data_IF_441344656380
#
_entry.id   IF_441344656380
#
_cell.length_a   1.000
_cell.length_b   1.000
_cell.length_c   1.000
_cell.angle_alpha   90.00
_cell.angle_beta   90.00
_cell.angle_gamma   90.00
#
_symmetry.space_group_name_H-M   'P 1'
#
loop_
_entity.id
_entity.type
_entity.pdbx_description
1 polymer ?
#
# COMPACT_ATOMS: atom_id res chain seq x y z
N UNK A 1 -23.81 -15.77 6.02
CA UNK A 1 -25.56 -15.80 6.62
C UNK A 1 -26.18 -14.20 6.73
N UNK A 2 -25.45 -13.44 7.35
CA UNK A 2 -25.88 -12.19 7.80
C UNK A 2 -25.57 -11.37 6.03
N UNK A 3 -24.89 -11.22 5.42
CA UNK A 3 -24.36 -11.15 4.13
C UNK A 3 -25.73 -11.54 2.72
N UNK A 4 -26.09 -12.77 3.13
CA UNK A 4 -26.93 -13.16 1.82
C UNK A 4 -27.87 -12.88 2.63
N UNK A 5 -28.76 -12.35 3.70
CA UNK A 5 -29.47 -12.39 4.09
C UNK A 5 -30.13 -10.83 3.85
N UNK A 6 -28.97 -9.92 3.91
CA UNK A 6 -28.72 -8.35 3.30
C UNK A 6 -28.86 -8.06 1.87
N UNK A 7 -27.92 -9.41 0.60
CA UNK A 7 -27.91 -9.47 -0.45
C UNK A 7 -28.50 -10.40 -0.90
N UNK A 8 -29.87 -10.82 -0.98
CA UNK A 8 -30.44 -12.26 -1.16
C UNK A 8 -30.41 -12.25 -3.06
N UNK A 9 -29.30 -13.18 -3.01
CA UNK A 9 -29.15 -14.04 -4.20
C UNK A 9 -28.26 -13.09 -5.19
N UNK A 10 -27.69 -12.21 -4.85
CA UNK A 10 -26.63 -11.20 -5.17
C UNK A 10 -25.38 -11.40 -5.20
N UNK A 11 -24.57 -12.46 -4.44
CA UNK A 11 -23.22 -12.71 -4.13
C UNK A 11 -23.25 -14.01 -4.82
N UNK A 12 -21.87 -13.85 -6.29
CA UNK A 12 -21.38 -14.57 -6.39
C UNK A 12 -20.45 -15.65 -5.96
N UNK A 13 -19.41 -14.63 -4.83
CA UNK A 13 -18.48 -15.40 -4.30
C UNK A 13 -18.06 -15.04 -2.94
N UNK A 14 -17.84 -15.01 -2.02
CA UNK A 14 -16.52 -14.78 -0.86
C UNK A 14 -15.23 -15.28 -1.16
N UNK A 15 -14.27 -14.42 -0.91
CA UNK A 15 -13.08 -14.85 -1.37
C UNK A 15 -12.07 -13.77 0.00
N UNK A 16 -11.12 -14.70 0.65
CA UNK A 16 -10.21 -14.43 1.36
C UNK A 16 -8.90 -13.89 0.64
N UNK A 17 -8.33 -12.37 1.08
CA UNK A 17 -7.14 -11.77 0.47
C UNK A 17 -6.21 -11.31 1.77
N UNK A 18 -4.83 -11.27 1.27
CA UNK A 18 -3.74 -10.78 2.78
C UNK A 18 -3.22 -12.02 3.58
N UNK A 19 -3.15 -11.46 4.87
CA UNK A 19 -2.43 -12.60 5.34
C UNK A 19 -3.02 -13.59 6.10
N UNK A 20 -4.52 -13.59 5.87
CA UNK A 20 -5.22 -14.82 6.32
C UNK A 20 -4.83 -15.87 4.92
N UNK A 21 -5.21 -15.27 3.83
CA UNK A 21 -5.11 -16.01 2.56
C UNK A 21 -3.83 -16.77 2.25
N UNK A 22 -2.62 -15.85 3.00
CA UNK A 22 -1.56 -16.90 2.84
C UNK A 22 -0.54 -17.51 4.07
N UNK A 23 -1.30 -17.34 5.41
CA UNK A 23 -1.18 -18.21 6.59
C UNK A 23 -0.15 -17.08 7.11
N UNK A 24 0.14 -15.82 6.62
CA UNK A 24 0.85 -15.04 7.63
C UNK A 24 0.23 -14.35 8.28
N UNK A 25 -0.88 -14.31 9.08
CA UNK A 25 -1.89 -13.64 10.13
C UNK A 25 -1.35 -13.81 11.17
N UNK A 26 -1.10 -12.33 11.62
CA UNK A 26 -1.00 -12.44 13.32
C UNK A 26 -2.24 -11.99 14.61
N UNK A 27 -1.89 -12.15 15.36
CA UNK A 27 -3.04 -12.08 16.27
C UNK A 27 -3.60 -10.43 16.27
N UNK A 28 -3.03 -9.46 15.77
CA UNK A 28 -3.50 -8.21 15.16
C UNK A 28 -4.19 -8.24 13.90
N UNK A 29 -3.72 -8.91 13.03
CA UNK A 29 -4.38 -8.94 11.55
C UNK A 29 -5.48 -8.51 11.20
N UNK A 30 -5.81 -7.80 10.69
CA UNK A 30 -7.51 -7.48 10.03
C UNK A 30 -7.71 -8.82 9.15
N UNK A 31 -9.28 -8.80 8.89
CA UNK A 31 -9.39 -9.72 8.16
C UNK A 31 -9.87 -8.90 6.54
N UNK A 32 -8.89 -8.99 5.30
CA UNK A 32 -9.25 -8.60 4.25
C UNK A 32 -9.91 -9.72 3.37
N UNK A 33 -11.15 -8.92 2.62
CA UNK A 33 -12.11 -9.90 2.24
C UNK A 33 -12.45 -9.00 1.33
N UNK A 34 -13.31 -10.07 -0.04
CA UNK A 34 -13.47 -9.47 -1.19
C UNK A 34 -15.02 -9.92 -1.39
N UNK A 35 -15.82 -9.62 -1.52
CA UNK A 35 -17.30 -10.13 -1.69
C UNK A 35 -17.81 -9.71 -3.26
N UNK A 36 -17.88 -10.62 -4.37
CA UNK A 36 -18.07 -10.61 -5.59
C UNK A 36 -19.71 -10.40 -5.70
N UNK A 37 -20.43 -9.22 -6.59
CA UNK A 37 -21.75 -9.01 -6.46
C UNK A 37 -21.53 -9.54 -7.73
N UNK A 38 -22.89 -10.54 -8.49
CA UNK A 38 -23.29 -10.48 -9.66
C UNK A 38 -23.47 -9.38 -10.79
N UNK A 39 -23.48 -9.78 -11.79
CA UNK A 39 -23.51 -8.13 -12.65
C UNK A 39 -22.82 -7.26 -12.11
N UNK A 40 -23.52 -5.77 -12.71
CA UNK A 40 -23.23 -4.58 -12.06
C UNK A 40 -24.11 -4.19 -10.41
N UNK A 41 -23.16 -3.33 -9.96
CA UNK A 41 -24.37 -2.73 -8.49
C UNK A 41 -25.58 -2.28 -8.86
N UNK A 42 -26.32 -2.64 -8.00
CA UNK A 42 -27.83 -1.87 -7.78
C UNK A 42 -27.59 -0.40 -7.72
N UNK A 43 -28.25 0.48 -8.41
CA UNK A 43 -28.94 1.59 -7.27
C UNK A 43 -28.47 1.85 -5.77
N UNK A 44 -27.87 2.69 -5.10
CA UNK A 44 -27.60 2.57 -3.56
C UNK A 44 -26.90 1.24 -2.69
N UNK A 45 -26.50 0.42 -3.73
CA UNK A 45 -26.31 -1.24 -3.48
C UNK A 45 -24.78 -1.12 -2.67
N UNK A 46 -24.33 -0.23 -2.87
CA UNK A 46 -22.84 0.19 -2.62
C UNK A 46 -22.71 0.66 -1.24
N UNK A 47 -23.55 1.85 -1.02
CA UNK A 47 -23.80 2.57 0.29
C UNK A 47 -24.68 1.97 1.38
N UNK A 48 -25.45 0.71 0.74
CA UNK A 48 -25.97 0.04 1.54
C UNK A 48 -25.00 -1.30 2.30
N UNK A 49 -23.97 -1.43 0.89
CA UNK A 49 -23.01 -2.23 1.96
C UNK A 49 -22.20 -2.25 2.77
N UNK A 50 -21.96 -0.42 2.11
CA UNK A 50 -21.03 0.23 3.02
C UNK A 50 -21.47 0.69 4.84
N UNK A 51 -22.92 1.19 4.76
CA UNK A 51 -23.77 0.50 6.03
C UNK A 51 -23.39 -1.11 6.98
N UNK A 52 -23.78 -1.95 6.12
CA UNK A 52 -23.83 -3.16 6.36
C UNK A 52 -22.75 -3.52 7.02
N UNK A 53 -21.25 -3.34 6.70
CA UNK A 53 -19.81 -3.23 6.52
C UNK A 53 -19.06 -2.45 7.81
N UNK A 54 -20.23 -1.24 8.12
CA UNK A 54 -20.18 -0.70 9.47
C UNK A 54 -20.64 -1.11 10.61
N UNK A 55 -22.03 -1.86 10.69
CA UNK A 55 -22.79 -2.65 11.60
C UNK A 55 -21.70 -4.17 11.58
N UNK A 56 -21.57 -4.53 10.58
CA UNK A 56 -20.51 -5.66 10.67
C UNK A 56 -19.18 -5.44 11.68
N UNK A 57 -18.80 -4.37 11.50
CA UNK A 57 -17.62 -4.06 12.64
C UNK A 57 -17.90 -3.22 13.95
N UNK A 58 -19.16 -3.24 14.10
CA UNK A 58 -19.53 -2.78 15.15
C UNK A 58 -19.60 -4.18 16.40
N UNK A 59 -20.06 -5.29 15.66
CA UNK A 59 -19.81 -6.48 16.66
C UNK A 59 -19.06 -7.32 16.55
N UNK A 60 -18.22 -7.33 15.46
CA UNK A 60 -16.92 -7.84 15.21
C UNK A 60 -15.38 -7.86 16.49
N UNK A 61 -14.70 -8.60 16.94
CA UNK A 61 -13.72 -8.44 18.06
C UNK A 61 -12.82 -8.10 16.90
N UNK A 62 -12.50 -8.33 15.82
CA UNK A 62 -11.68 -7.92 14.91
C UNK A 62 -11.85 -7.61 13.71
N UNK A 63 -11.41 -6.44 13.15
CA UNK A 63 -11.45 -5.17 11.76
C UNK A 63 -11.33 -6.57 11.05
N UNK A 64 -12.84 -5.41 9.81
CA UNK A 64 -13.26 -6.10 8.74
C UNK A 64 -12.37 -5.65 7.65
N UNK A 65 -11.98 -5.23 6.61
CA UNK A 65 -11.93 -4.69 5.61
C UNK A 65 -12.37 -5.48 4.63
N UNK A 66 -13.39 -5.37 4.53
CA UNK A 66 -14.59 -6.36 3.05
C UNK A 66 -14.66 -5.34 2.03
N UNK A 67 -14.29 -5.57 0.93
CA UNK A 67 -14.75 -4.70 -0.63
C UNK A 67 -15.47 -5.44 -1.08
N UNK A 68 -16.70 -4.64 -1.41
CA UNK A 68 -17.63 -5.46 -2.55
C UNK A 68 -17.29 -5.28 -3.64
N UNK A 69 -17.23 -5.82 -4.84
CA UNK A 69 -16.36 -5.80 -6.42
C UNK A 69 -18.09 -6.00 -6.94
N UNK A 70 -18.27 -5.66 -8.19
CA UNK A 70 -19.20 -6.07 -9.10
C UNK A 70 -18.47 -7.00 -10.31
N UNK A 71 -19.00 -7.72 -10.83
CA UNK A 71 -18.38 -8.87 -11.56
C UNK A 71 -18.08 -8.16 -13.18
N UNK A 72 -18.89 -7.07 -13.14
CA UNK A 72 -18.57 -6.59 -14.77
C UNK A 72 -17.72 -5.55 -14.67
N UNK A 73 -17.54 -5.27 -13.48
CA UNK A 73 -16.07 -4.08 -13.08
C UNK A 73 -14.96 -4.72 -13.44
N UNK A 74 -14.84 -6.45 -13.15
CA UNK A 74 -13.74 -7.05 -12.61
C UNK A 74 -13.35 -7.63 -13.62
N UNK A 75 -12.91 -7.02 -15.14
CA UNK A 75 -12.13 -7.43 -16.04
C UNK A 75 -10.61 -8.20 -15.86
N UNK A 76 -10.23 -7.67 -14.96
CA UNK A 76 -8.88 -8.21 -14.50
C UNK A 76 -8.52 -7.77 -13.15
N UNK A 77 -7.54 -9.01 -12.80
CA UNK A 77 -7.29 -9.05 -11.05
C UNK A 77 -6.37 -8.44 -11.04
N UNK A 78 -5.88 -7.88 -9.49
CA UNK A 78 -4.33 -7.45 -8.92
C UNK A 78 -3.84 -8.93 -8.43
N UNK A 79 -2.44 -8.97 -8.30
CA UNK A 79 -1.59 -9.93 -7.80
C UNK A 79 -1.91 -10.56 -6.68
N UNK A 80 -2.69 -10.08 -5.86
CA UNK A 80 -3.48 -10.07 -4.56
C UNK A 80 -4.81 -11.27 -4.49
N UNK A 81 -5.44 -10.71 -5.75
CA UNK A 81 -6.79 -11.32 -6.08
C UNK A 81 -6.52 -13.04 -6.59
N UNK A 82 -5.61 -12.42 -7.65
CA UNK A 82 -5.05 -13.89 -8.22
C UNK A 82 -4.21 -15.08 -6.80
N UNK A 83 -4.02 -14.55 -6.08
CA UNK A 83 -3.34 -15.46 -4.48
C UNK A 83 -5.11 -15.55 -3.63
N UNK A 84 -6.13 -14.68 -3.88
CA UNK A 84 -7.12 -15.22 -2.83
C UNK A 84 -7.59 -16.34 -2.85
N UNK A 85 -8.01 -16.89 -1.46
CA UNK A 85 -8.53 -18.23 -1.10
C UNK A 85 -10.11 -17.90 -0.93
N UNK A 86 -11.29 -19.28 -2.24
CA UNK A 86 -12.42 -18.39 -2.33
C UNK A 86 -12.92 -19.59 -0.91
N UNK A 87 -13.89 -18.73 -0.15
CA UNK A 87 -14.11 -19.32 0.89
C UNK A 87 -15.63 -19.46 1.06
N UNK A 88 -16.60 -19.48 0.11
CA UNK A 88 -17.84 -19.62 -0.42
C UNK A 88 -18.30 -19.41 -1.62
N UNK A 89 -19.00 -20.01 -2.65
CA UNK A 89 -19.79 -19.63 -3.63
C UNK A 89 -18.89 -19.82 -5.51
N UNK A 90 -19.24 -19.51 -6.33
CA UNK A 90 -18.63 -20.44 -7.55
C UNK A 90 -17.31 -19.29 -7.57
N UNK A 91 -16.18 -19.99 -7.60
CA UNK A 91 -15.13 -19.36 -8.35
C UNK A 91 -15.01 -18.83 -9.58
N UNK A 92 -15.56 -17.75 -9.95
CA UNK A 92 -15.26 -17.23 -10.60
C UNK A 92 -14.10 -16.11 -10.91
N UNK A 93 -13.52 -15.59 -9.97
CA UNK A 93 -11.66 -15.76 -10.18
C UNK A 93 -10.78 -16.08 -10.65
N UNK A 94 -10.86 -17.28 -10.92
CA UNK A 94 -10.31 -18.56 -11.95
C UNK A 94 -10.11 -17.98 -13.02
N UNK A 95 -11.22 -17.44 -13.83
CA UNK A 95 -11.25 -16.67 -15.40
C UNK A 95 -10.29 -15.57 -15.39
N UNK A 96 -10.45 -14.86 -14.52
CA UNK A 96 -10.45 -13.13 -14.57
C UNK A 96 -8.69 -13.36 -14.39
N UNK A 97 -8.35 -12.59 -15.75
CA UNK A 97 -7.01 -11.90 -15.97
C UNK A 97 -6.04 -11.79 -14.52
N UNK A 98 -4.81 -11.83 -14.85
CA UNK A 98 -3.59 -10.82 -13.94
C UNK A 98 -3.80 -9.58 -14.76
N UNK A 99 -3.65 -8.49 -14.19
CA UNK A 99 -3.48 -7.37 -14.40
C UNK A 99 -1.63 -6.81 -14.65
N UNK A 100 -1.41 -6.88 -15.91
CA UNK A 100 0.20 -7.07 -15.99
C UNK A 100 0.86 -5.87 -15.52
N UNK A 101 1.92 -5.88 -15.34
CA UNK A 101 2.63 -5.47 -14.24
C UNK A 101 2.56 -3.71 -14.58
N UNK A 102 2.96 -3.48 -16.36
CA UNK A 102 3.31 -2.36 -16.36
C UNK A 102 1.61 -1.47 -15.77
N UNK A 103 1.04 -2.18 -15.48
CA UNK A 103 -0.94 -1.25 -15.31
C UNK A 103 -0.44 -1.30 -13.35
N UNK A 104 0.49 -2.51 -12.65
CA UNK A 104 0.04 -2.05 -11.24
C UNK A 104 1.24 -1.30 -11.63
N UNK A 105 2.18 -1.46 -11.60
CA UNK A 105 3.21 -0.76 -11.17
C UNK A 105 3.48 0.64 -10.75
N UNK A 106 2.55 1.61 -11.33
CA UNK A 106 2.32 3.07 -10.63
C UNK A 106 1.35 2.69 -9.94
N UNK A 107 1.00 1.93 -9.20
CA UNK A 107 -0.16 1.99 -8.23
C UNK A 107 0.49 1.15 -7.09
N UNK A 108 1.73 0.51 -7.55
CA UNK A 108 2.05 0.14 -6.37
C UNK A 108 3.73 1.15 -6.04
N UNK A 109 4.51 1.67 -7.20
CA UNK A 109 4.69 3.21 -6.48
C UNK A 109 4.15 3.77 -5.97
N UNK A 110 3.50 4.33 -6.04
CA UNK A 110 2.50 5.23 -5.20
C UNK A 110 1.66 4.97 -3.94
N UNK A 111 1.81 3.43 -3.18
CA UNK A 111 1.45 2.75 -2.46
C UNK A 111 2.67 2.96 -1.68
N UNK A 112 3.87 2.61 -2.27
CA UNK A 112 5.14 2.97 -1.90
C UNK A 112 5.67 4.25 -1.31
N UNK A 113 4.93 5.50 -1.69
CA UNK A 113 5.11 6.56 -1.43
C UNK A 113 4.23 7.35 -0.06
N UNK A 114 3.09 6.47 -0.46
CA UNK A 114 1.89 6.66 0.82
C UNK A 114 2.22 6.08 2.39
N UNK A 115 3.54 5.06 2.19
CA UNK A 115 3.25 4.83 4.34
C UNK A 115 4.41 5.49 4.17
N UNK A 116 5.75 6.54 3.71
CA UNK A 116 6.80 7.04 4.27
C UNK A 116 5.79 8.63 4.40
N UNK A 117 5.23 8.97 3.58
CA UNK A 117 3.50 10.01 3.87
C UNK A 117 3.09 9.95 5.19
N UNK A 118 2.66 8.45 5.34
CA UNK A 118 1.73 8.07 6.75
C UNK A 118 2.61 8.26 8.35
N UNK A 119 3.44 7.73 8.03
CA UNK A 119 4.54 7.79 9.37
C UNK A 119 4.90 9.46 9.71
N UNK A 120 4.74 10.06 8.24
CA UNK A 120 5.30 11.72 8.82
C UNK A 120 4.22 12.66 9.11
N UNK A 121 3.10 12.17 9.57
CA UNK A 121 1.83 12.32 9.86
C UNK A 121 1.06 12.79 8.74
N UNK A 122 1.41 12.57 7.33
CA UNK A 122 0.27 13.11 6.07
C UNK A 122 1.50 14.80 5.94
N UNK A 123 2.33 15.23 6.45
CA UNK A 123 2.61 16.27 6.04
C UNK A 123 2.37 16.83 4.63
N UNK A 124 2.10 18.35 4.29
CA UNK A 124 1.41 18.89 3.00
C UNK A 124 2.23 18.23 2.24
N UNK A 125 3.45 18.41 2.09
CA UNK A 125 4.80 18.05 1.12
C UNK A 125 5.60 17.49 2.11
N UNK A 126 6.73 16.54 2.10
CA UNK A 126 7.46 15.76 2.15
C UNK A 126 8.71 16.46 1.19
N UNK A 127 9.83 16.59 1.27
CA UNK A 127 10.77 16.84 0.86
C UNK A 127 12.13 15.77 0.19
N UNK A 128 12.63 14.97 -0.31
CA UNK A 128 13.72 14.06 -0.98
C UNK A 128 15.06 14.90 -0.77
N UNK A 129 15.57 14.52 -0.23
CA UNK A 129 16.14 13.01 0.59
C UNK A 129 14.92 13.52 1.84
N UNK A 130 14.42 12.45 2.91
CA UNK A 130 13.66 12.57 3.61
C UNK A 130 14.43 12.68 5.13
N UNK A 131 13.95 12.98 5.67
CA UNK A 131 14.12 13.14 6.89
C UNK A 131 13.60 11.75 8.35
N UNK A 132 13.98 11.83 9.34
CA UNK A 132 13.00 10.73 10.13
C UNK A 132 12.06 11.56 10.41
N UNK A 133 10.83 10.39 11.00
CA UNK A 133 9.58 11.03 11.27
C UNK A 133 9.17 11.80 12.24
N UNK A 134 10.13 11.61 13.38
CA UNK A 134 10.56 12.26 14.56
C UNK A 134 11.91 12.01 15.30
N UNK A 135 13.06 12.90 14.75
CA UNK A 135 14.29 12.96 14.71
C UNK A 135 14.73 12.16 16.58
N UNK A 136 13.86 13.22 17.37
CA UNK A 136 13.70 12.86 18.78
C UNK A 136 13.39 11.49 19.55
N UNK A 137 12.23 11.06 18.90
CA UNK A 137 11.07 9.79 18.95
C UNK A 137 12.64 8.40 19.50
N UNK A 138 12.37 7.35 20.44
CA UNK A 138 12.77 6.78 20.76
C UNK A 138 13.58 5.67 19.27
N UNK A 139 12.17 5.86 18.59
CA UNK A 139 12.17 4.81 17.30
C UNK A 139 12.07 5.57 16.16
N UNK A 140 12.77 6.99 16.27
CA UNK A 140 12.75 7.96 14.94
C UNK A 140 11.10 8.44 14.72
N UNK A 141 9.94 8.38 15.63
CA UNK A 141 8.31 8.28 15.34
C UNK A 141 7.86 7.20 14.45
N UNK A 142 8.89 5.93 14.14
CA UNK A 142 8.34 5.10 12.93
C UNK A 142 7.13 4.19 14.10
N UNK A 143 7.23 3.97 15.34
CA UNK A 143 6.39 3.29 16.27
C UNK A 143 4.84 4.09 16.61
N UNK A 144 4.60 5.51 15.58
CA UNK A 144 3.44 5.89 15.79
C UNK A 144 1.84 5.40 15.83
N UNK A 145 2.24 4.23 14.56
CA UNK A 145 0.73 3.88 13.95
C UNK A 145 1.30 2.37 14.00
N UNK A 146 0.72 1.63 15.38
CA UNK A 146 0.64 0.02 15.36
C UNK A 146 -0.92 -0.83 14.98
N UNK A 147 -1.08 0.00 16.55
CA UNK A 147 -2.14 -1.12 17.16
C UNK A 147 -4.12 0.12 16.68
N UNK A 148 -4.41 -1.46 16.04
CA UNK A 148 -5.97 -0.76 15.99
C UNK A 148 -6.27 -1.37 17.06
N UNK A 149 -7.09 0.26 17.47
CA UNK A 149 -8.02 0.53 18.33
C UNK A 149 -9.59 0.22 18.54
N UNK A 150 -9.53 0.26 17.10
CA UNK A 150 -11.58 0.15 16.85
C UNK A 150 -11.65 1.42 15.80
N UNK A 151 -12.29 1.22 15.02
CA UNK A 151 -12.98 2.85 14.49
C UNK A 151 -11.61 3.39 13.72
N UNK A 152 -11.14 4.63 14.20
CA UNK A 152 -10.34 5.40 13.25
C UNK A 152 -9.04 5.37 14.42
N UNK A 153 -8.93 4.95 15.41
CA UNK A 153 -7.84 4.64 16.38
C UNK A 153 -6.88 4.37 16.08
N UNK A 154 -5.48 4.62 15.89
CA UNK A 154 -4.72 3.53 16.27
C UNK A 154 -3.54 4.08 17.63
N UNK A 155 -2.87 3.29 17.96
CA UNK A 155 -1.86 3.14 19.11
C UNK A 155 -0.54 3.12 18.73
N UNK A 156 0.28 2.96 19.50
CA UNK A 156 1.81 2.46 19.47
C UNK A 156 1.86 1.21 18.50
N UNK A 157 2.72 1.28 18.25
CA UNK A 157 3.46 -0.02 17.04
C UNK A 157 3.72 0.08 16.22
N UNK A 158 4.57 -0.80 15.25
CA UNK A 158 5.28 -0.88 14.22
C UNK A 158 5.03 -1.01 13.08
N UNK A 159 3.49 -1.43 12.53
CA UNK A 159 2.49 -2.07 11.77
C UNK A 159 2.63 -1.02 10.20
N UNK A 160 2.73 0.20 10.33
CA UNK A 160 2.76 1.18 9.18
C UNK A 160 4.50 1.05 8.85
N UNK A 161 5.55 0.86 9.39
CA UNK A 161 6.83 0.81 9.52
C UNK A 161 6.67 -0.30 8.68
N UNK A 162 6.17 -2.08 8.95
CA UNK A 162 6.06 -2.57 8.20
C UNK A 162 5.71 -2.83 6.90
N UNK A 163 4.67 -2.04 6.98
CA UNK A 163 3.65 -1.83 5.51
C UNK A 163 4.59 -0.86 4.52
N UNK A 164 5.53 0.18 5.22
CA UNK A 164 5.87 0.91 4.22
C UNK A 164 7.18 -0.13 3.84
N UNK A 165 8.13 -0.50 4.55
CA UNK A 165 9.14 -1.03 4.16
C UNK A 165 8.82 -2.95 3.40
N UNK A 166 7.93 -3.09 3.29
CA UNK A 166 7.15 -4.48 2.58
C UNK A 166 6.52 -3.80 1.10
N UNK A 167 5.71 -2.83 1.20
CA UNK A 167 5.50 -1.85 -0.23
C UNK A 167 6.36 -1.35 -1.05
N UNK A 168 7.66 -0.60 -0.22
CA UNK A 168 8.92 -0.46 -0.68
C UNK A 168 9.73 -1.64 -1.43
N UNK A 169 9.73 -2.99 -1.13
CA UNK A 169 10.10 -4.47 -1.67
C UNK A 169 9.32 -4.48 -2.95
N UNK A 170 8.34 -4.68 -2.75
CA UNK A 170 7.21 -4.61 -3.90
C UNK A 170 7.31 -3.73 -4.81
N UNK A 171 7.45 -2.61 -4.52
CA UNK A 171 7.61 -1.32 -5.68
C UNK A 171 9.36 -1.97 -6.37
N UNK A 172 10.14 -2.21 -5.77
CA UNK A 172 11.63 -2.56 -6.45
C UNK A 172 11.49 -3.67 -6.96
N UNK A 173 10.49 -4.92 -6.68
CA UNK A 173 10.03 -6.27 -7.21
C UNK A 173 10.23 -6.09 -9.06
N UNK A 174 9.19 -4.70 -8.95
CA UNK A 174 8.27 -4.10 -10.06
C UNK A 174 9.40 -3.22 -10.83
N UNK A 175 9.88 -2.65 -10.64
CA UNK A 175 11.29 -1.95 -10.87
C UNK A 175 12.25 -2.50 -11.67
N UNK A 176 12.96 -3.88 -10.66
CA UNK A 176 14.64 -3.77 -10.54
C UNK A 176 14.56 -5.21 -11.26
N UNK A 177 13.07 -5.77 -11.06
CA UNK A 177 13.03 -7.35 -11.48
C UNK A 177 12.34 -7.75 -12.17
N UNK A 178 11.23 -6.91 -12.52
CA UNK A 178 10.19 -6.86 -13.78
C UNK A 178 8.84 -8.38 -12.93
N UNK A 179 8.46 -8.11 -11.54
CA UNK A 179 8.04 -9.20 -11.11
C UNK A 179 6.86 -8.43 -10.35
N UNK A 180 5.90 -9.12 -10.32
CA UNK A 180 4.40 -8.91 -9.42
C UNK A 180 4.82 -9.83 -8.20
N UNK A 181 3.76 -9.04 -7.11
CA UNK A 181 4.14 -9.85 -5.92
C UNK A 181 2.73 -9.75 -5.83
N UNK A 182 2.59 -11.67 -5.07
CA UNK A 182 1.14 -11.49 -4.45
C UNK A 182 0.60 -11.13 -3.45
N UNK A 183 1.45 -11.46 -2.62
CA UNK A 183 1.49 -11.08 -0.96
C UNK A 183 2.41 -9.98 -0.12
N UNK A 184 2.25 -9.50 1.05
CA UNK A 184 3.12 -9.05 1.51
C UNK A 184 4.18 -10.04 2.11
N UNK A 185 4.25 -11.24 2.48
CA UNK A 185 4.84 -12.32 3.08
C UNK A 185 5.92 -12.35 1.72
N UNK A 186 5.20 -13.15 0.27
CA UNK A 186 5.82 -13.37 -0.76
C UNK A 186 6.82 -12.14 -1.15
N UNK A 187 6.70 -10.65 -0.88
CA UNK A 187 7.73 -9.32 -1.10
C UNK A 187 9.32 -10.12 -0.61
N UNK A 188 9.37 -10.60 0.54
CA UNK A 188 10.61 -10.47 1.29
C UNK A 188 11.30 -11.81 0.65
N UNK A 189 10.26 -12.93 0.30
CA UNK A 189 11.21 -14.00 -0.40
C UNK A 189 11.44 -14.08 -1.85
N UNK A 190 10.88 -13.52 -2.46
CA UNK A 190 10.64 -12.73 -4.12
C UNK A 190 12.02 -11.69 -4.25
N UNK A 191 12.20 -10.81 -3.21
CA UNK A 191 13.36 -10.05 -2.66
C UNK A 191 14.34 -10.70 -2.69
N UNK A 192 14.53 -11.57 -2.07
CA UNK A 192 15.73 -12.33 -1.87
C UNK A 192 15.95 -13.17 -2.93
N UNK A 193 14.95 -13.68 -3.51
CA UNK A 193 15.35 -14.31 -5.08
C UNK A 193 15.80 -13.65 -6.14
N UNK A 194 14.91 -12.54 -6.45
CA UNK A 194 15.29 -12.28 -7.51
C UNK A 194 16.17 -10.45 -7.76
N UNK A 195 16.41 -10.09 -6.61
CA UNK A 195 17.41 -8.75 -6.14
C UNK A 195 18.50 -9.19 -5.53
N UNK A 196 18.35 -9.66 -4.26
CA UNK A 196 19.14 -9.96 -3.08
C UNK A 196 20.95 -9.22 -3.14
N UNK A 197 20.47 -7.87 -3.28
CA UNK A 197 20.85 -6.47 -2.97
C UNK A 197 21.30 -6.38 -1.17
N UNK A 198 22.33 -5.51 -0.90
CA UNK A 198 22.61 -4.98 0.42
C UNK A 198 21.32 -4.58 1.59
N UNK A 199 20.46 -4.80 0.91
CA UNK A 199 19.15 -4.57 1.74
C UNK A 199 18.39 -5.99 1.70
N UNK A 200 19.06 -7.20 1.67
CA UNK A 200 18.26 -8.15 1.88
C UNK A 200 18.44 -8.63 3.09
N UNK A 201 19.42 -8.45 3.69
CA UNK A 201 19.53 -9.29 4.94
C UNK A 201 18.41 -8.33 5.94
N UNK A 202 18.40 -7.63 6.23
CA UNK A 202 17.56 -5.61 6.93
C UNK A 202 15.99 -6.15 6.72
N UNK A 203 15.62 -6.67 5.23
CA UNK A 203 14.24 -6.95 4.80
C UNK A 203 13.73 -8.11 5.33
N UNK A 204 14.41 -9.04 5.46
CA UNK A 204 14.16 -10.08 6.22
C UNK A 204 13.88 -10.13 7.89
N UNK A 205 14.99 -9.54 8.38
CA UNK A 205 15.18 -9.08 9.70
C UNK A 205 14.07 -7.98 10.17
N UNK A 206 13.73 -7.14 8.97
CA UNK A 206 12.53 -6.39 9.95
C UNK A 206 11.15 -7.08 9.54
N UNK A 207 11.04 -7.76 8.73
CA UNK A 207 9.67 -8.64 8.66
C UNK A 207 9.96 -9.50 9.46
N UNK A 208 10.81 -10.65 9.86
CA UNK A 208 10.48 -11.96 10.57
C UNK A 208 10.19 -11.04 12.26
N UNK A 209 11.31 -10.39 12.66
CA UNK A 209 11.62 -10.00 14.28
C UNK A 209 10.04 -8.56 14.19
N UNK A 210 9.84 -7.77 13.38
CA UNK A 210 8.92 -6.66 13.96
C UNK A 210 7.54 -7.29 13.73
N UNK A 211 7.15 -8.23 12.28
CA UNK A 211 5.78 -8.91 11.97
C UNK A 211 5.58 -10.41 13.07
N UNK A 212 6.72 -11.54 12.62
CA UNK A 212 6.16 -12.92 13.20
C UNK A 212 6.49 -12.63 14.75
N UNK A 213 7.44 -12.04 15.37
CA UNK A 213 7.92 -12.54 16.85
C UNK A 213 7.22 -11.47 17.32
N UNK A 214 7.39 -9.95 17.45
CA UNK A 214 6.41 -9.13 17.68
C UNK A 214 5.44 -8.73 17.86
N UNK A 215 4.55 -9.32 16.61
CA UNK A 215 3.48 -8.91 16.25
C UNK A 215 2.85 -7.77 15.69
N UNK A 216 3.82 -6.66 15.40
CA UNK A 216 4.05 -5.46 15.11
C UNK A 216 3.59 -4.46 16.94
N UNK A 217 3.96 -5.29 17.80
CA UNK A 217 3.81 -4.61 18.94
C UNK A 217 5.40 -4.02 19.27
N UNK A 218 5.59 -3.21 20.37
CA UNK A 218 6.80 -2.56 20.44
C UNK A 218 7.27 -3.58 21.67
N UNK A 219 8.64 -3.95 21.44
CA UNK A 219 9.43 -4.67 22.57
C UNK A 219 9.55 -4.27 23.79
N UNK A 220 9.52 -5.12 24.66
CA UNK A 220 9.85 -4.66 26.21
C UNK A 220 10.89 -4.53 26.80
N UNK A 221 11.80 -5.70 26.04
CA UNK A 221 13.07 -5.52 26.69
C UNK A 221 14.16 -4.60 26.41
N UNK A 222 15.15 -4.28 27.38
CA UNK A 222 16.12 -2.93 26.48
C UNK A 222 16.93 -3.35 25.63
N UNK A 223 17.00 -4.49 25.36
CA UNK A 223 17.61 -5.37 24.02
C UNK A 223 17.20 -5.41 22.41
N UNK A 224 15.96 -5.66 22.57
CA UNK A 224 15.01 -5.90 21.66
C UNK A 224 14.72 -3.77 21.09
N UNK A 225 14.75 -3.27 22.30
CA UNK A 225 14.29 -1.82 22.05
C UNK A 225 15.74 -1.29 21.10
N UNK A 226 16.65 -1.82 21.84
CA UNK A 226 17.73 -1.61 20.92
C UNK A 226 18.08 -1.72 19.71
N UNK A 227 17.75 -3.30 19.62
CA UNK A 227 17.33 -3.67 17.75
C UNK A 227 16.41 -3.30 17.30
N UNK A 228 15.54 -2.62 17.56
CA UNK A 228 14.11 -2.19 16.75
C UNK A 228 14.64 -0.54 16.54
N UNK A 229 15.34 0.27 17.35
CA UNK A 229 16.07 1.33 16.96
C UNK A 229 16.98 1.31 15.78
N UNK A 230 18.09 0.37 15.73
CA UNK A 230 18.73 -0.29 14.62
C UNK A 230 18.09 -0.26 13.61
N UNK A 231 17.09 -1.15 13.18
CA UNK A 231 16.59 -1.21 12.04
C UNK A 231 15.18 -0.12 11.95
N UNK A 232 14.91 0.69 12.76
CA UNK A 232 14.68 2.60 12.32
C UNK A 232 15.51 2.57 11.59
N UNK A 233 16.54 3.50 12.05
CA UNK A 233 17.76 3.91 11.53
C UNK A 233 18.32 3.41 10.16
N UNK A 234 18.56 2.21 9.71
CA UNK A 234 18.62 1.41 8.50
C UNK A 234 17.43 2.10 7.73
N UNK A 235 15.81 1.75 8.16
CA UNK A 235 14.81 2.19 7.01
C UNK A 235 14.82 3.20 6.83
N UNK A 236 15.33 4.43 7.26
CA UNK A 236 15.26 5.76 6.68
C UNK A 236 16.36 5.84 5.53
N UNK A 237 17.85 5.41 5.62
CA UNK A 237 18.20 4.66 4.43
C UNK A 237 18.21 3.88 3.17
N UNK A 238 16.81 3.32 3.45
CA UNK A 238 16.19 2.04 2.82
C UNK A 238 15.22 3.41 2.27
N UNK A 239 14.26 3.84 2.50
CA UNK A 239 13.11 4.90 2.44
C UNK A 239 13.64 5.97 1.01
N UNK A 240 15.20 6.34 1.86
CA UNK A 240 15.87 7.30 0.63
C UNK A 240 16.32 6.44 -0.90
N UNK A 241 17.33 5.31 -0.71
CA UNK A 241 17.25 4.70 -1.44
C UNK A 241 16.43 4.56 -2.90
N UNK A 242 15.50 3.82 -2.14
CA UNK A 242 14.16 3.56 -2.77
C UNK A 242 13.14 4.98 -3.73
N UNK A 243 13.47 5.84 -2.98
CA UNK A 243 13.33 7.19 -3.75
C UNK A 243 14.39 7.52 -5.19
N UNK A 244 15.70 7.60 -4.69
CA UNK A 244 16.64 7.59 -5.69
C UNK A 244 16.59 6.28 -7.08
N UNK A 245 16.17 5.51 -6.29
CA UNK A 245 15.55 4.25 -7.79
C UNK A 245 14.40 4.63 -8.64
N UNK A 246 13.14 5.44 -7.91
CA UNK A 246 12.09 5.63 -8.42
C UNK A 246 11.82 7.23 -9.16
N UNK A 247 13.00 8.11 -9.26
CA UNK A 247 12.75 8.70 -9.84
C UNK A 247 12.90 9.17 -11.28
N UNK A 248 13.87 8.10 -12.10
CA UNK A 248 13.88 7.90 -13.42
C UNK A 248 12.35 7.54 -13.70
N UNK A 249 11.80 7.30 -12.99
CA UNK A 249 10.19 5.63 -13.64
C UNK A 249 9.62 6.87 -13.25
N UNK A 250 9.47 7.96 -12.39
CA UNK A 250 8.63 9.40 -11.63
C UNK A 250 8.57 10.04 -13.08
N UNK A 251 9.99 10.28 -13.34
CA UNK A 251 9.95 11.83 -15.07
C UNK A 251 9.32 10.70 -16.15
N UNK A 252 9.40 9.23 -16.57
CA UNK A 252 8.93 8.39 -17.58
C UNK A 252 7.44 8.45 -17.50
N UNK A 253 7.07 8.34 -16.18
CA UNK A 253 5.64 8.23 -15.72
C UNK A 253 4.78 9.36 -15.76
N UNK A 254 4.99 10.86 -15.74
CA UNK A 254 5.04 12.03 -16.20
C UNK A 254 4.71 12.55 -17.68
N UNK A 255 5.15 11.73 -18.61
CA UNK A 255 5.41 11.96 -19.66
C UNK A 255 4.85 10.78 -20.38
N UNK A 256 3.67 9.93 -19.76
CA UNK A 256 2.62 9.10 -20.05
C UNK A 256 1.39 9.38 -21.01
N UNK A 257 1.46 8.87 -21.94
CA UNK A 257 0.08 9.19 -22.70
C UNK A 257 -1.32 8.39 -21.57
N UNK A 258 -0.91 7.42 -20.70
CA UNK A 258 -2.36 6.69 -19.98
C UNK A 258 -2.21 7.95 -19.30
N UNK A 259 -3.16 8.65 -18.73
CA UNK A 259 -3.51 9.35 -17.67
C UNK A 259 -3.87 8.77 -16.59
N UNK A 260 -3.60 7.56 -16.07
CA UNK A 260 -4.45 7.38 -15.08
C UNK A 260 -2.58 6.76 -14.05
N UNK A 261 -1.29 6.53 -14.80
CA UNK A 261 -0.42 6.22 -14.71
C UNK A 261 0.15 8.36 -14.44
N UNK A 262 0.11 8.91 -15.45
CA UNK A 262 0.61 9.76 -14.96
C UNK A 262 0.01 10.80 -14.03
N UNK A 263 -1.59 10.89 -13.58
CA UNK A 263 -1.78 11.02 -12.26
C UNK A 263 -1.39 10.55 -10.89
N UNK A 264 -0.63 9.19 -10.85
CA UNK A 264 -0.68 8.32 -9.66
C UNK A 264 0.93 8.77 -10.04
N UNK A 265 1.70 9.22 -10.97
CA UNK A 265 2.87 10.01 -10.09
C UNK A 265 3.02 11.21 -10.22
N UNK A 266 2.20 12.14 -10.44
CA UNK A 266 1.77 13.63 -9.72
C UNK A 266 1.59 13.44 -8.23
N UNK A 267 -0.10 12.42 -7.84
CA UNK A 267 0.09 12.13 -6.76
C UNK A 267 1.01 11.50 -5.68
N UNK A 268 2.22 10.94 -6.32
CA UNK A 268 3.11 10.72 -5.74
C UNK A 268 4.45 11.87 -5.63
N UNK A 269 4.65 12.67 -6.50
CA UNK A 269 5.27 14.06 -6.20
C UNK A 269 4.68 14.99 -5.36
N UNK A 270 3.21 14.79 -5.12
CA UNK A 270 2.40 15.31 -4.02
C UNK A 270 2.96 15.34 -2.50
N UNK A 271 3.21 13.59 -2.16
CA UNK A 271 3.58 13.35 -1.19
C UNK A 271 5.47 13.46 -0.81
N UNK A 272 6.24 12.87 -2.24
CA UNK A 272 7.20 13.66 -1.57
C UNK A 272 7.56 14.49 -2.75
N UNK A 273 7.93 15.66 -2.58
CA UNK A 273 8.62 16.66 -4.01
C UNK A 273 10.29 16.34 -3.75
N UNK A 274 10.68 16.20 -5.25
CA UNK A 274 12.06 16.28 -5.82
C UNK A 274 12.38 17.54 -5.84
N UNK A 275 13.72 18.10 -5.32
CA UNK A 275 13.89 19.39 -5.64
C UNK A 275 15.38 18.97 -6.79
N UNK A 276 15.14 19.69 -8.11
CA UNK A 276 15.60 19.81 -8.64
C UNK A 276 14.91 20.32 -10.49
N UNK A 277 16.42 20.35 -11.54
CA UNK A 277 15.41 21.06 -12.86
C UNK A 277 14.95 19.96 -13.74
N UNK A 278 15.30 18.88 -13.21
CA UNK A 278 14.10 17.75 -14.17
C UNK A 278 13.27 17.56 -13.70
N UNK A 279 12.21 17.66 -12.47
CA UNK A 279 11.31 17.74 -12.14
C UNK A 279 10.19 19.30 -12.59
N UNK A 280 11.34 19.93 -12.73
CA UNK A 280 10.82 21.61 -13.08
C UNK A 280 10.68 21.65 -14.59
N UNK A 281 11.32 20.88 -15.51
CA UNK A 281 10.91 20.79 -16.71
C UNK A 281 9.38 19.64 -17.20
N UNK A 282 10.27 18.98 -16.65
CA UNK A 282 8.50 17.46 -17.19
C UNK A 282 7.11 18.05 -16.50
N UNK A 283 7.45 18.90 -15.10
CA UNK A 283 5.94 19.60 -14.76
C UNK A 283 5.38 20.78 -16.09
N UNK A 284 6.53 20.97 -16.33
CA UNK A 284 6.14 22.65 -16.93
C UNK A 284 4.98 22.55 -18.27
N UNK A 285 5.14 21.13 -18.95
CA UNK A 285 4.17 21.35 -20.20
C UNK A 285 2.64 21.01 -19.30
N UNK A 286 2.66 19.68 -18.58
CA UNK A 286 1.35 19.77 -17.39
C UNK A 286 1.18 20.79 -16.98
N UNK A 287 1.23 21.76 -16.65
CA UNK A 287 1.07 23.04 -16.04
C UNK A 287 -0.43 23.66 -17.25
N UNK A 288 -0.05 23.28 -18.50
CA UNK A 288 -0.59 23.59 -19.69
C UNK A 288 -1.88 22.37 -20.18
N UNK A 289 -1.62 21.30 -19.57
CA UNK A 289 -2.46 20.49 -19.67
C UNK A 289 -4.04 20.54 -19.96
N UNK A 290 -4.47 20.30 -20.76
CA UNK A 290 -6.19 20.24 -21.04
C UNK A 290 -7.06 19.61 -20.06
N UNK A 291 -6.20 18.57 -19.38
CA UNK A 291 -6.66 17.91 -17.98
C UNK A 291 -6.67 18.59 -17.15
N UNK A 292 -7.90 19.24 -17.06
CA UNK A 292 -7.87 20.22 -15.52
C UNK A 292 -7.24 19.40 -13.72
N UNK A 293 -7.06 18.24 -13.96
CA UNK A 293 -6.89 17.46 -12.76
C UNK A 293 -5.22 17.61 -12.48
N UNK A 294 -4.80 17.32 -13.72
CA UNK A 294 -3.51 17.36 -14.11
C UNK A 294 -2.83 18.66 -14.30
N UNK A 295 -3.52 19.48 -15.05
CA UNK A 295 -3.22 20.94 -14.92
C UNK A 295 -2.91 20.91 -13.49
N UNK A 296 -3.62 21.79 -12.52
CA UNK A 296 -4.11 21.88 -10.71
C UNK A 296 -3.09 21.00 -9.92
N UNK A 297 -3.14 19.66 -9.76
CA UNK A 297 -1.78 18.70 -9.66
C UNK A 297 -0.36 19.40 -9.87
N UNK A 298 -0.49 19.32 -10.86
CA UNK A 298 1.71 20.03 -12.02
C UNK A 298 1.65 21.27 -11.36
N UNK A 299 0.82 22.02 -11.59
CA UNK A 299 0.89 23.39 -10.37
C UNK A 299 1.22 23.42 -9.43
N UNK A 300 0.56 22.47 -8.59
CA UNK A 300 0.95 22.79 -7.05
C UNK A 300 1.60 22.17 -6.85
N UNK A 301 2.33 21.32 -7.55
CA UNK A 301 3.92 21.12 -7.47
C UNK A 301 4.56 21.28 -7.83
N UNK A 302 4.54 22.00 -8.94
CA UNK A 302 6.07 23.17 -9.52
C UNK A 302 6.08 24.35 -8.37
N UNK A 303 4.88 24.80 -7.85
CA UNK A 303 4.88 25.40 -6.74
C UNK A 303 5.82 25.31 -5.48
N UNK A 304 5.75 24.06 -5.07
CA UNK A 304 6.24 23.83 -3.59
C UNK A 304 7.45 23.18 -4.29
N UNK A 305 7.83 22.99 -5.08
CA UNK A 305 9.49 22.32 -5.65
C UNK A 305 10.58 23.72 -5.78
N UNK A 306 9.81 24.99 -5.94
CA UNK A 306 10.43 26.19 -6.88
C UNK A 306 10.37 27.28 -5.92
N UNK A 307 9.84 27.42 -4.37
CA UNK A 307 9.55 27.75 -3.30
C UNK A 307 10.97 27.51 -2.40
#
# INVERSE_FOLDING_TARGET
DLCEMTFPERVRCYFLLGSYSDGSAVEDSDIDMGVLFKENFHEGERDHFKQFLHDCNLLSPIRLDITPIAETSYTEATPGVKAAVILYGEDALANIPQLPLERTLPFTIFGAFHHPWLLRRKEPHLTYPLGYPDPEGEFYGYERWGSFYGGSSFGPGIRILVNSVTMIANALLGLKANQQVRTKNHSIYDYKKYIDDDWTSYLINLYETCKTEWRYKLPETEEDRSYLRDLCKQTLDYENAFFSYCRPTLLTNLGSEDRHTRLLALQSLQRVAYIGDDFVEALEPLVQSVDEEVCQKAKLILHTITE
#
